data_IF_905886912295
#
_entry.id   IF_905886912295
#
_cell.length_a   1.000
_cell.length_b   1.000
_cell.length_c   1.000
_cell.angle_alpha   90.00
_cell.angle_beta   90.00
_cell.angle_gamma   90.00
#
_symmetry.space_group_name_H-M   'P 1'
#
loop_
_entity.id
_entity.type
_entity.pdbx_description
1 polymer ?
#
# COMPACT_ATOMS: atom_id res chain seq x y z
N UNK A 1 0.44 6.28 6.71
CA UNK A 1 -0.57 5.13 6.94
C UNK A 1 0.00 3.89 5.76
N UNK A 2 -0.44 2.71 5.97
CA UNK A 2 0.34 1.67 5.32
C UNK A 2 -0.50 1.09 4.36
N UNK A 3 -1.79 0.96 4.78
CA UNK A 3 -2.92 0.50 4.12
C UNK A 3 -4.04 1.30 3.97
N UNK A 4 -4.81 1.39 2.79
CA UNK A 4 -5.54 1.91 2.05
C UNK A 4 -6.90 2.01 2.94
N UNK A 5 -7.58 2.56 2.96
CA UNK A 5 -9.08 2.77 3.92
C UNK A 5 -9.62 2.07 2.60
N UNK A 6 -10.88 1.27 3.34
CA UNK A 6 -11.84 0.77 2.52
C UNK A 6 -13.04 2.14 1.58
N UNK A 7 -13.23 2.69 2.85
CA UNK A 7 -14.11 3.94 2.98
C UNK A 7 -13.52 5.15 1.71
N UNK A 8 -14.36 5.78 0.46
CA UNK A 8 -13.92 6.67 0.10
C UNK A 8 -13.54 7.67 1.04
N UNK A 9 -12.80 7.99 1.18
CA UNK A 9 -12.68 10.07 2.24
C UNK A 9 -13.37 11.17 1.83
N UNK A 10 -13.69 11.02 0.30
CA UNK A 10 -14.14 12.24 -0.52
C UNK A 10 -15.59 11.67 -0.33
N UNK A 11 -16.22 10.40 -0.99
CA UNK A 11 -17.29 10.29 -0.80
C UNK A 11 -17.95 10.48 0.22
N UNK A 12 -17.45 10.14 1.42
CA UNK A 12 -17.61 9.95 3.35
C UNK A 12 -17.89 11.29 3.57
N UNK A 13 -17.13 12.67 2.95
CA UNK A 13 -17.41 13.87 3.60
C UNK A 13 -18.57 14.48 2.76
N UNK A 14 -18.72 14.22 1.52
CA UNK A 14 -19.80 14.64 0.62
C UNK A 14 -21.12 13.91 1.50
N UNK A 15 -21.17 12.71 1.51
CA UNK A 15 -22.48 12.14 2.13
C UNK A 15 -22.27 13.02 3.71
N UNK A 16 -21.64 12.95 4.14
CA UNK A 16 -21.85 13.37 5.75
C UNK A 16 -22.22 15.01 5.70
N UNK A 17 -21.47 15.56 4.86
CA UNK A 17 -22.45 17.27 4.79
C UNK A 17 -23.84 16.92 4.14
N UNK A 18 -24.40 16.22 3.34
CA UNK A 18 -25.27 15.81 2.74
C UNK A 18 -26.40 15.05 3.74
N UNK A 19 -26.23 14.23 4.75
CA UNK A 19 -26.97 13.93 5.99
C UNK A 19 -27.15 14.69 7.21
N UNK A 20 -26.05 15.97 7.37
CA UNK A 20 -25.92 17.54 8.10
C UNK A 20 -26.90 18.58 7.87
N UNK A 21 -27.05 18.23 6.38
CA UNK A 21 -27.77 19.76 6.13
C UNK A 21 -29.26 19.53 6.79
N UNK A 22 -29.88 20.26 7.39
CA UNK A 22 -31.27 20.72 7.76
C UNK A 22 -31.73 21.13 6.49
N UNK A 23 -31.41 22.11 5.27
CA UNK A 23 -32.33 22.07 4.33
C UNK A 23 -31.96 21.52 2.98
N UNK A 24 -32.98 21.03 2.47
CA UNK A 24 -32.77 20.02 1.24
C UNK A 24 -32.65 21.31 -0.02
N UNK A 25 -30.97 20.84 -0.59
CA UNK A 25 -30.67 21.13 -1.27
C UNK A 25 -30.20 20.52 -2.49
N UNK A 26 -31.02 20.56 -3.99
CA UNK A 26 -30.53 20.25 -5.19
C UNK A 26 -28.63 20.48 -5.43
N UNK A 27 -28.31 18.81 -5.59
CA UNK A 27 -26.74 18.71 -5.69
C UNK A 27 -27.10 17.55 -6.26
N UNK A 28 -26.36 17.95 -7.63
CA UNK A 28 -25.19 17.04 -8.51
C UNK A 28 -23.74 17.36 -8.20
N UNK A 29 -23.36 15.87 -7.82
CA UNK A 29 -21.67 15.74 -7.71
C UNK A 29 -21.02 14.84 -8.42
N UNK A 30 -20.08 14.75 -9.35
CA UNK A 30 -19.15 13.98 -9.93
C UNK A 30 -17.73 13.69 -9.27
N UNK A 31 -17.62 12.54 -8.61
CA UNK A 31 -16.28 12.68 -8.18
C UNK A 31 -15.73 11.21 -8.84
N UNK A 32 -14.06 11.47 -9.15
CA UNK A 32 -13.25 10.48 -9.67
C UNK A 32 -12.33 10.65 -8.72
N UNK A 33 -11.62 8.61 -8.26
CA UNK A 33 -11.12 8.29 -7.57
C UNK A 33 -10.03 7.28 -8.23
N UNK A 34 -9.32 6.98 -7.52
CA UNK A 34 -7.79 5.91 -7.66
C UNK A 34 -8.91 4.52 -8.02
N UNK A 35 -8.05 4.35 -9.39
CA UNK A 35 -9.23 2.73 -9.83
C UNK A 35 -10.13 3.13 -11.39
N UNK A 36 -10.06 4.68 -11.63
CA UNK A 36 -10.79 4.72 -12.37
C UNK A 36 -11.80 4.84 -12.00
N UNK A 37 -12.85 4.82 -10.91
CA UNK A 37 -13.49 4.79 -10.45
C UNK A 37 -14.52 6.29 -10.70
N UNK A 38 -15.72 6.20 -10.63
CA UNK A 38 -16.67 7.41 -10.70
C UNK A 38 -17.61 7.40 -10.13
N UNK A 39 -17.68 8.44 -9.55
CA UNK A 39 -19.50 8.62 -8.32
C UNK A 39 -20.45 9.55 -9.20
N UNK A 40 -21.58 9.55 -9.07
CA UNK A 40 -22.28 10.72 -9.53
C UNK A 40 -23.15 10.17 -8.31
N UNK A 41 -23.46 11.89 -7.65
CA UNK A 41 -24.16 11.64 -6.19
C UNK A 41 -25.10 12.71 -6.56
N UNK A 42 -26.57 12.20 -6.67
CA UNK A 42 -27.51 13.25 -6.83
C UNK A 42 -28.20 13.22 -5.60
N UNK A 43 -29.13 14.50 -5.45
CA UNK A 43 -30.11 14.99 -4.39
C UNK A 43 -31.27 15.73 -5.11
N UNK A 44 -32.60 15.29 -5.06
CA UNK A 44 -33.12 16.57 -5.29
C UNK A 44 -34.14 17.21 -4.55
N UNK A 45 -34.96 18.77 -4.22
CA UNK A 45 -35.33 18.83 -3.42
C UNK A 45 -36.88 18.21 -3.47
N UNK A 46 -37.42 18.01 -4.36
CA UNK A 46 -38.66 17.19 -4.11
C UNK A 46 -38.26 16.01 -3.36
N UNK A 47 -37.19 15.11 -3.34
CA UNK A 47 -37.33 13.91 -2.54
C UNK A 47 -36.29 13.87 -2.01
N UNK A 48 -36.22 14.96 -0.76
CA UNK A 48 -34.89 15.42 -0.10
C UNK A 48 -34.80 14.25 1.28
N UNK A 49 -35.15 13.10 1.26
CA UNK A 49 -34.70 12.10 2.13
C UNK A 49 -33.81 10.91 1.16
N UNK A 50 -33.53 10.78 -0.03
CA UNK A 50 -33.28 10.07 -0.57
C UNK A 50 -32.28 10.49 -1.52
N UNK A 51 -30.95 10.31 -1.36
CA UNK A 51 -30.10 10.45 -2.47
C UNK A 51 -29.73 9.07 -2.84
N UNK A 52 -29.37 9.61 -4.33
CA UNK A 52 -28.62 8.70 -5.45
C UNK A 52 -27.38 8.66 -5.58
N UNK A 53 -26.94 7.30 -5.41
CA UNK A 53 -25.23 7.08 -5.79
C UNK A 53 -24.45 6.20 -6.92
N UNK A 54 -24.89 6.49 -7.71
CA UNK A 54 -24.37 5.67 -8.92
C UNK A 54 -22.61 5.68 -9.14
N UNK A 55 -22.86 4.40 -9.32
CA UNK A 55 -21.23 3.87 -9.31
C UNK A 55 -20.56 3.10 -10.67
N UNK A 56 -19.02 4.04 -11.42
CA UNK A 56 -18.78 3.43 -12.99
C UNK A 56 -17.40 2.97 -12.44
N UNK A 57 -16.97 1.65 -12.56
CA UNK A 57 -15.77 0.89 -11.95
C UNK A 57 -15.86 0.01 -12.98
N UNK A 58 -14.42 -0.01 -13.31
CA UNK A 58 -14.13 -1.55 -13.97
C UNK A 58 -14.14 -2.79 -13.59
N UNK A 59 -14.45 -3.84 -14.02
CA UNK A 59 -14.92 -5.02 -13.80
C UNK A 59 -13.65 -5.33 -13.65
N UNK A 60 -13.11 -5.95 -12.28
CA UNK A 60 -11.87 -6.84 -12.33
C UNK A 60 -11.36 -7.76 -13.26
N UNK A 61 -12.13 -8.64 -13.94
CA UNK A 61 -11.96 -9.48 -14.73
C UNK A 61 -12.78 -8.64 -16.43
N UNK A 62 -11.78 -9.14 -17.29
CA UNK A 62 -12.73 -8.50 -18.36
C UNK A 62 -12.82 -9.71 -19.48
N UNK A 63 -12.19 -10.90 -19.22
CA UNK A 63 -12.27 -11.83 -20.02
C UNK A 63 -13.25 -13.18 -20.13
N UNK A 64 -13.87 -13.05 -18.85
CA UNK A 64 -14.91 -15.07 -18.64
C UNK A 64 -16.19 -14.92 -18.15
N UNK A 65 -16.57 -14.43 -16.96
CA UNK A 65 -17.53 -14.20 -16.22
C UNK A 65 -18.94 -13.81 -16.33
N UNK A 66 -18.84 -12.68 -16.58
CA UNK A 66 -20.29 -11.46 -17.01
C UNK A 66 -20.68 -10.81 -17.98
N UNK A 67 -21.66 -11.45 -18.82
CA UNK A 67 -22.09 -10.35 -19.14
C UNK A 67 -22.59 -9.11 -18.86
N UNK A 68 -22.09 -7.71 -18.96
CA UNK A 68 -22.05 -6.56 -18.82
C UNK A 68 -22.69 -6.15 -17.63
N UNK A 69 -22.99 -7.50 -16.20
CA UNK A 69 -23.64 -6.59 -15.32
C UNK A 69 -22.74 -6.91 -14.15
N UNK A 70 -23.03 -7.20 -12.65
CA UNK A 70 -22.30 -7.61 -11.46
C UNK A 70 -22.69 -8.85 -11.37
N UNK A 71 -21.88 -9.88 -10.75
CA UNK A 71 -22.63 -11.19 -10.41
C UNK A 71 -23.32 -10.71 -8.97
N UNK A 72 -24.63 -11.99 -9.07
CA UNK A 72 -25.42 -12.16 -8.16
C UNK A 72 -24.78 -12.19 -6.74
N UNK A 73 -23.59 -12.84 -6.95
CA UNK A 73 -23.20 -12.65 -5.27
C UNK A 73 -22.62 -11.00 -4.74
N UNK A 74 -22.04 -10.56 -5.87
CA UNK A 74 -21.46 -8.83 -5.59
C UNK A 74 -22.99 -8.11 -5.33
N UNK A 75 -24.04 -7.97 -5.98
CA UNK A 75 -25.50 -7.73 -5.73
C UNK A 75 -25.38 -8.18 -4.24
N UNK A 76 -25.58 -9.53 -3.87
CA UNK A 76 -26.10 -10.22 -2.61
C UNK A 76 -25.00 -9.02 -1.44
N UNK A 77 -23.65 -8.98 -1.71
CA UNK A 77 -22.79 -8.21 -0.66
C UNK A 77 -22.78 -6.77 -0.55
N UNK A 78 -22.96 -6.05 -1.55
CA UNK A 78 -24.03 -4.98 -1.66
C UNK A 78 -25.14 -4.29 -1.29
N UNK A 79 -26.11 -4.84 -1.09
CA UNK A 79 -27.16 -5.17 -0.24
C UNK A 79 -26.68 -5.49 0.98
N UNK A 80 -26.55 -6.30 1.72
CA UNK A 80 -25.63 -6.16 2.90
C UNK A 80 -25.37 -5.31 3.45
N UNK A 81 -24.65 -3.99 2.71
CA UNK A 81 -24.24 -2.70 3.38
C UNK A 81 -25.40 -2.12 3.62
N UNK A 82 -25.49 -2.03 4.52
CA UNK A 82 -26.92 -1.17 5.53
C UNK A 82 -28.20 -1.45 4.45
N UNK A 83 -28.25 -2.99 4.70
CA UNK A 83 -29.49 -3.97 4.52
C UNK A 83 -30.95 -3.03 4.29
N UNK A 84 -31.00 -2.11 5.69
CA UNK A 84 -32.19 -0.88 5.95
C UNK A 84 -32.11 0.04 5.16
N UNK A 85 -31.44 0.94 4.77
CA UNK A 85 -31.24 2.27 4.53
C UNK A 85 -30.73 2.30 3.09
N UNK A 86 -30.21 1.21 2.37
CA UNK A 86 -29.55 1.05 1.05
C UNK A 86 -30.83 0.43 0.09
N UNK A 87 -31.00 1.26 -0.89
CA UNK A 87 -31.74 0.03 -1.95
C UNK A 87 -31.12 0.04 -3.20
N UNK A 88 -30.90 -1.10 -4.43
CA UNK A 88 -30.56 -1.27 -5.43
C UNK A 88 -31.54 -0.75 -6.30
N UNK A 89 -30.78 0.41 -7.38
CA UNK A 89 -32.08 0.23 -8.25
C UNK A 89 -31.84 -0.27 -9.64
N UNK A 90 -32.63 -0.74 -10.02
CA UNK A 90 -32.73 -1.75 -11.38
C UNK A 90 -33.82 -0.71 -12.86
N UNK A 91 -33.35 -0.34 -13.85
CA UNK A 91 -32.05 -0.68 -13.98
C UNK A 91 -31.17 0.67 -13.64
N UNK A 92 -29.70 0.36 -13.67
CA UNK A 92 -28.58 1.42 -13.22
C UNK A 92 -28.81 3.05 -14.29
N UNK A 93 -28.59 3.84 -13.50
CA UNK A 93 -28.15 4.98 -14.08
C UNK A 93 -27.57 4.50 -16.11
N UNK A 94 -27.95 5.23 -16.78
CA UNK A 94 -27.01 5.64 -18.16
C UNK A 94 -25.92 5.79 -18.01
N UNK A 95 -24.35 4.97 -18.07
CA UNK A 95 -23.50 4.75 -17.94
C UNK A 95 -22.38 4.47 -16.95
N UNK A 96 -23.40 4.23 -15.82
CA UNK A 96 -23.05 3.47 -14.53
C UNK A 96 -23.16 1.78 -14.17
N UNK A 97 -22.61 1.13 -13.62
CA UNK A 97 -22.61 0.00 -13.35
C UNK A 97 -23.76 -0.24 -12.16
N UNK A 98 -23.86 0.42 -11.63
CA UNK A 98 -24.65 0.01 -10.06
C UNK A 98 -25.40 1.64 -9.42
N UNK A 99 -26.64 1.72 -9.53
CA UNK A 99 -27.33 2.80 -9.02
C UNK A 99 -27.88 2.17 -7.68
N UNK A 100 -27.86 3.19 -6.46
CA UNK A 100 -27.87 3.40 -4.97
C UNK A 100 -28.80 3.81 -4.90
N UNK A 101 -29.92 3.98 -3.99
CA UNK A 101 -31.09 4.79 -3.18
C UNK A 101 -30.76 4.40 -2.14
N UNK A 102 -29.76 5.83 -1.01
CA UNK A 102 -29.75 5.95 0.13
C UNK A 102 -31.20 6.59 0.92
N UNK A 103 -31.80 6.04 1.94
CA UNK A 103 -32.76 6.58 2.57
C UNK A 103 -31.94 7.33 3.60
N UNK A 104 -31.79 8.71 3.97
CA UNK A 104 -31.12 8.92 5.51
C UNK A 104 -32.11 9.42 6.43
N UNK A 105 -33.40 9.35 6.39
CA UNK A 105 -34.81 8.92 7.29
C UNK A 105 -34.26 7.82 8.51
N UNK A 106 -34.05 6.84 7.51
CA UNK A 106 -33.95 5.64 8.70
C UNK A 106 -32.00 5.66 8.87
N UNK A 107 -31.55 6.24 8.40
CA UNK A 107 -30.06 6.10 9.36
C UNK A 107 -30.11 7.13 10.34
N UNK A 108 -31.26 8.33 10.49
CA UNK A 108 -30.88 9.05 11.92
C UNK A 108 -31.86 8.31 12.83
N UNK A 109 -32.40 6.99 12.49
CA UNK A 109 -32.86 6.48 13.45
C UNK A 109 -31.82 5.46 14.21
N UNK A 110 -30.59 5.32 13.62
CA UNK A 110 -29.63 4.38 13.87
C UNK A 110 -28.80 4.89 14.97
N UNK A 111 -28.28 4.21 15.90
CA UNK A 111 -27.13 4.54 17.32
C UNK A 111 -26.01 5.26 16.53
N UNK A 112 -25.50 4.51 15.11
CA UNK A 112 -24.26 5.24 14.96
C UNK A 112 -23.97 5.60 13.11
N UNK A 113 -24.78 6.74 12.79
CA UNK A 113 -25.13 6.94 11.61
C UNK A 113 -23.52 7.37 10.54
N UNK A 114 -22.77 7.74 11.01
CA UNK A 114 -21.19 8.50 10.77
C UNK A 114 -20.61 6.97 10.09
N UNK A 115 -20.90 5.70 11.00
CA UNK A 115 -20.45 4.18 10.58
C UNK A 115 -20.84 3.91 9.61
N UNK A 116 -22.52 3.93 9.34
CA UNK A 116 -23.41 3.90 8.08
C UNK A 116 -22.78 4.40 7.02
N UNK A 117 -22.53 5.54 7.13
CA UNK A 117 -22.33 6.56 5.56
C UNK A 117 -20.76 6.41 5.54
N UNK A 118 -19.90 5.68 6.49
CA UNK A 118 -18.74 4.89 6.30
C UNK A 118 -19.10 3.74 5.42
N UNK A 119 -19.43 2.99 5.43
CA UNK A 119 -19.84 1.86 5.21
C UNK A 119 -20.51 1.66 3.76
N UNK A 120 -21.13 3.09 3.43
CA UNK A 120 -21.73 3.21 2.21
C UNK A 120 -20.34 3.97 0.97
N UNK A 121 -19.58 4.89 1.79
CA UNK A 121 -18.29 5.22 1.06
C UNK A 121 -17.42 4.08 1.19
N UNK A 122 -17.86 2.48 1.34
CA UNK A 122 -16.88 1.55 1.30
C UNK A 122 -17.30 0.38 -0.08
N UNK A 123 -18.40 1.05 -0.65
CA UNK A 123 -18.93 0.20 -1.73
C UNK A 123 -18.41 -0.26 -2.87
N UNK A 124 -17.42 0.52 -3.23
CA UNK A 124 -16.67 0.11 -4.18
C UNK A 124 -15.47 -0.79 -3.91
N UNK A 125 -14.88 -0.65 -2.60
CA UNK A 125 -13.86 -2.07 -2.07
C UNK A 125 -14.91 -3.38 -1.79
N UNK A 126 -15.92 -3.16 -1.63
CA UNK A 126 -17.39 -4.31 -1.29
C UNK A 126 -16.77 -5.13 -2.88
N UNK A 127 -17.09 -4.20 -4.18
CA UNK A 127 -17.39 -4.56 -5.30
C UNK A 127 -16.22 -5.52 -5.86
N UNK A 128 -15.55 -4.63 -5.53
CA UNK A 128 -14.03 -5.13 -5.82
C UNK A 128 -13.24 -6.60 -4.71
N UNK A 129 -13.83 -6.31 -3.86
CA UNK A 129 -13.61 -7.49 -3.01
C UNK A 129 -14.88 -8.59 -3.15
N UNK A 130 -15.67 -8.63 -3.17
CA UNK A 130 -16.86 -9.47 -3.94
C UNK A 130 -16.48 -10.19 -4.82
N UNK A 131 -15.65 -9.62 -6.10
CA UNK A 131 -15.09 -10.17 -6.95
C UNK A 131 -14.23 -11.24 -7.04
N UNK A 132 -13.32 -10.67 -6.15
CA UNK A 132 -12.15 -11.26 -6.03
C UNK A 132 -12.42 -12.66 -4.81
N UNK A 133 -13.13 -12.19 -3.70
CA UNK A 133 -13.47 -13.47 -3.21
C UNK A 133 -14.62 -14.48 -3.74
N UNK A 134 -15.30 -14.25 -4.71
CA UNK A 134 -15.84 -15.09 -5.40
C UNK A 134 -14.96 -16.42 -6.17
N UNK A 135 -13.58 -16.42 -6.81
CA UNK A 135 -12.54 -16.24 -7.21
C UNK A 135 -11.87 -16.92 -6.31
N UNK A 136 -11.87 -16.81 -4.90
CA UNK A 136 -11.07 -17.33 -4.17
C UNK A 136 -11.64 -18.30 -2.98
N UNK A 137 -12.95 -18.28 -3.08
CA UNK A 137 -14.05 -19.44 -2.26
C UNK A 137 -14.34 -20.28 -3.29
N UNK A 138 -14.22 -20.76 -4.69
CA UNK A 138 -13.94 -21.63 -5.24
C UNK A 138 -12.27 -22.54 -5.44
N UNK A 139 -11.65 -22.44 -4.98
CA UNK A 139 -10.05 -23.29 -4.70
C UNK A 139 -10.72 -24.73 -4.87
N UNK A 140 -11.48 -25.20 -4.44
CA UNK A 140 -11.72 -26.85 -4.29
C UNK A 140 -12.83 -27.38 -5.15
N UNK A 141 -13.74 -26.61 -6.38
CA UNK A 141 -14.27 -26.76 -6.85
C UNK A 141 -13.71 -27.54 -8.24
N UNK A 142 -14.28 -29.19 -8.23
CA UNK A 142 -13.52 -30.14 -9.10
C UNK A 142 -13.91 -29.73 -10.73
N UNK A 143 -14.67 -29.06 -10.81
CA UNK A 143 -15.11 -28.11 -12.25
C UNK A 143 -14.27 -27.57 -13.34
N UNK A 144 -12.63 -27.61 -12.92
CA UNK A 144 -11.95 -27.28 -13.88
C UNK A 144 -10.13 -28.59 -13.53
N UNK A 145 -10.83 -29.25 -13.86
CA UNK A 145 -9.54 -30.24 -13.67
C UNK A 145 -9.53 -31.28 -14.62
N UNK A 146 -9.39 -30.76 -15.55
CA UNK A 146 -8.73 -30.91 -16.93
C UNK A 146 -8.18 -29.55 -18.21
N UNK A 147 -6.44 -29.28 -17.62
CA UNK A 147 -5.89 -28.75 -18.33
C UNK A 147 -5.44 -27.88 -17.11
N UNK A 148 -3.95 -26.61 -17.59
CA UNK A 148 -3.50 -25.71 -16.87
C UNK A 148 -4.94 -24.86 -17.11
N UNK A 149 -4.85 -24.54 -16.42
CA UNK A 149 -6.50 -23.40 -15.72
C UNK A 149 -5.61 -21.82 -16.21
N UNK A 150 -6.25 -21.06 -17.36
CA UNK A 150 -5.68 -19.98 -18.08
C UNK A 150 -6.19 -18.80 -16.84
N UNK A 151 -4.49 -18.07 -17.11
CA UNK A 151 -4.73 -17.12 -16.14
C UNK A 151 -5.65 -16.51 -16.20
N UNK A 152 -6.22 -16.00 -15.13
CA UNK A 152 -7.23 -15.05 -14.93
C UNK A 152 -6.88 -13.94 -14.97
N UNK A 153 -6.60 -12.68 -15.88
CA UNK A 153 -6.23 -11.17 -15.96
C UNK A 153 -7.21 -10.56 -14.90
N UNK A 154 -6.85 -9.47 -13.87
CA UNK A 154 -7.62 -8.58 -12.92
C UNK A 154 -6.96 -7.59 -13.11
N UNK A 155 -7.81 -6.61 -13.68
CA UNK A 155 -7.12 -4.96 -13.97
C UNK A 155 -8.30 -3.98 -13.03
N UNK A 156 -7.26 -4.02 -11.67
CA UNK A 156 -7.85 -2.76 -10.89
C UNK A 156 -7.04 -1.57 -11.62
N UNK A 157 -6.04 -1.21 -11.87
CA UNK A 157 -5.55 -0.21 -12.45
C UNK A 157 -5.07 -0.44 -13.65
N UNK A 158 -5.21 0.20 -14.77
CA UNK A 158 -4.76 -0.04 -16.00
C UNK A 158 -3.86 -0.36 -16.45
N UNK A 159 -2.64 -0.09 -15.91
CA UNK A 159 -1.15 0.01 -15.40
C UNK A 159 -0.81 -1.11 -15.15
N UNK A 160 -1.77 -1.79 -14.03
CA UNK A 160 -1.07 -2.70 -12.95
C UNK A 160 -2.48 -3.70 -12.60
N UNK A 161 -2.05 -4.69 -14.05
CA UNK A 161 -2.66 -5.76 -13.82
C UNK A 161 -2.37 -7.30 -13.25
N UNK A 162 -3.21 -7.63 -12.03
CA UNK A 162 -2.13 -8.99 -11.73
C UNK A 162 -3.09 -10.10 -11.73
N UNK A 163 -2.87 -11.09 -12.29
CA UNK A 163 -2.92 -12.34 -12.34
C UNK A 163 -3.60 -13.91 -11.23
N UNK A 164 -4.83 -14.38 -11.01
CA UNK A 164 -5.44 -15.11 -10.68
C UNK A 164 -5.05 -16.88 -11.31
N UNK A 165 -4.37 -17.45 -11.10
CA UNK A 165 -4.38 -18.85 -11.81
C UNK A 165 -4.82 -20.00 -10.68
N UNK A 166 -5.97 -21.23 -10.96
CA UNK A 166 -6.24 -21.91 -10.01
C UNK A 166 -5.62 -23.06 -10.63
N UNK A 167 -4.67 -23.78 -9.43
CA UNK A 167 -4.49 -25.11 -9.29
C UNK A 167 -5.00 -25.91 -8.95
N UNK A 168 -4.25 -27.15 -8.61
CA UNK A 168 -4.94 -28.27 -7.79
C UNK A 168 -4.70 -28.23 -6.08
N UNK A 169 -5.42 -27.90 -5.31
CA UNK A 169 -5.56 -27.58 -3.94
C UNK A 169 -5.25 -25.95 -3.59
N UNK A 170 -4.54 -25.51 -4.95
CA UNK A 170 -4.53 -23.90 -4.58
C UNK A 170 -4.08 -22.98 -5.32
N UNK A 171 -4.40 -21.42 -5.21
CA UNK A 171 -4.53 -20.45 -5.97
C UNK A 171 -3.08 -19.97 -6.21
N UNK A 172 -2.42 -19.37 -7.29
CA UNK A 172 -1.46 -18.21 -7.70
C UNK A 172 -2.16 -17.50 -7.50
N UNK A 173 -1.87 -15.96 -7.16
CA UNK A 173 -1.43 -14.94 -7.70
C UNK A 173 0.30 -14.42 -7.87
N UNK A 174 -0.23 -14.08 -9.29
CA UNK A 174 1.04 -13.38 -9.55
C UNK A 174 0.66 -11.24 -10.00
N UNK A 175 2.10 -10.80 -9.04
CA UNK A 175 1.43 -9.50 -9.42
C UNK A 175 2.88 -8.98 -10.42
N UNK A 176 2.65 -8.75 -11.54
CA UNK A 176 3.91 -7.85 -11.98
C UNK A 176 4.02 -6.29 -11.82
N UNK A 177 4.89 -6.45 -11.12
CA UNK A 177 5.62 -4.83 -10.77
C UNK A 177 6.52 -4.10 -11.23
N UNK A 178 5.86 -2.96 -12.13
CA UNK A 178 6.46 -1.71 -12.92
C UNK A 178 6.42 -0.78 -12.04
N UNK A 179 7.63 -0.02 -11.90
CA UNK A 179 8.37 1.06 -11.14
C UNK A 179 8.60 2.20 -12.70
N UNK A 180 8.41 3.57 -12.78
CA UNK A 180 8.94 4.37 -13.82
C UNK A 180 10.39 5.10 -13.52
N UNK A 181 10.87 4.50 -12.29
CA UNK A 181 12.43 5.38 -11.85
C UNK A 181 13.17 3.75 -11.63
N UNK A 182 14.33 3.47 -12.03
CA UNK A 182 15.10 2.99 -12.03
C UNK A 182 15.63 2.83 -10.38
N UNK A 183 15.55 3.86 -9.79
CA UNK A 183 16.26 3.75 -8.32
C UNK A 183 15.08 2.80 -7.57
N UNK A 184 13.95 3.33 -8.11
CA UNK A 184 12.80 2.49 -7.28
C UNK A 184 12.74 1.19 -7.62
N UNK A 185 12.98 0.56 -8.82
CA UNK A 185 13.53 -0.61 -9.05
C UNK A 185 14.58 -1.40 -8.05
N UNK A 186 15.45 -0.60 -7.57
CA UNK A 186 16.43 -1.03 -6.96
C UNK A 186 16.03 -1.27 -5.31
N UNK A 187 15.37 -0.47 -4.94
CA UNK A 187 14.80 -0.13 -3.59
C UNK A 187 13.49 -1.56 -3.59
N UNK A 188 13.04 -1.60 -4.69
CA UNK A 188 11.48 -2.85 -4.52
C UNK A 188 12.93 -4.17 -4.76
N UNK A 189 13.32 -4.04 -5.49
CA UNK A 189 14.21 -5.54 -5.07
C UNK A 189 14.88 -6.13 -4.06
N UNK A 190 15.45 -5.36 -3.69
CA UNK A 190 16.18 -5.50 -2.11
C UNK A 190 14.35 -5.86 -1.32
N UNK A 191 13.53 -4.82 -1.27
CA UNK A 191 12.18 -4.64 -0.80
C UNK A 191 11.61 -7.09 -0.72
N UNK A 192 11.73 -7.11 -2.10
CA UNK A 192 10.98 -8.45 -2.25
C UNK A 192 11.94 -9.65 -2.01
N UNK A 193 13.22 -9.25 -2.00
CA UNK A 193 13.81 -10.38 -1.23
C UNK A 193 14.05 -10.20 0.61
N UNK A 194 13.99 -9.48 1.01
CA UNK A 194 13.58 -9.59 2.03
C UNK A 194 12.55 -10.41 2.68
N UNK A 195 11.01 -9.83 1.80
CA UNK A 195 9.69 -9.86 1.86
C UNK A 195 9.93 -11.83 1.99
N UNK A 196 10.42 -12.70 0.79
CA UNK A 196 10.83 -13.86 0.57
C UNK A 196 11.59 -14.61 1.69
N UNK A 197 12.48 -13.93 1.71
CA UNK A 197 13.31 -14.02 3.40
C UNK A 197 12.24 -14.65 4.33
N UNK A 198 11.36 -13.51 5.02
CA UNK A 198 10.66 -13.40 5.49
C UNK A 198 9.65 -14.42 5.45
N UNK A 199 8.81 -14.64 4.43
CA UNK A 199 7.83 -15.74 4.13
C UNK A 199 8.61 -16.53 4.07
N UNK A 200 9.77 -17.24 3.93
CA UNK A 200 10.27 -18.68 4.30
C UNK A 200 10.43 -18.90 5.38
N UNK A 201 10.21 -17.91 6.84
CA UNK A 201 10.83 -18.03 7.93
C UNK A 201 9.43 -19.27 8.30
N UNK A 202 9.91 -20.38 9.20
CA UNK A 202 8.93 -21.00 9.69
C UNK A 202 7.45 -20.12 11.29
N UNK A 203 8.67 -18.85 11.32
CA UNK A 203 7.79 -18.20 11.99
C UNK A 203 6.16 -17.66 11.26
N UNK A 204 6.83 -17.56 9.99
CA UNK A 204 5.04 -17.00 9.36
C UNK A 204 4.73 -18.22 8.76
N UNK A 205 4.88 -19.39 9.02
CA UNK A 205 4.29 -21.14 8.27
C UNK A 205 2.92 -20.46 7.88
N UNK A 206 2.03 -19.80 8.80
CA UNK A 206 1.02 -19.45 8.46
C UNK A 206 0.32 -18.59 7.48
N UNK A 207 1.67 -17.91 6.66
CA UNK A 207 1.02 -17.05 5.43
C UNK A 207 1.37 -17.65 4.62
N UNK A 208 0.30 -16.99 3.24
CA UNK A 208 0.66 -17.21 2.06
C UNK A 208 2.63 -17.24 1.51
N UNK A 209 2.52 -18.14 0.88
CA UNK A 209 4.49 -18.32 0.87
C UNK A 209 4.57 -17.57 -0.66
N UNK A 210 5.22 -16.21 -0.16
CA UNK A 210 5.59 -15.32 -1.51
C UNK A 210 7.10 -15.77 -2.00
N UNK A 211 7.34 -15.66 -3.43
CA UNK A 211 8.49 -15.64 -3.97
C UNK A 211 8.54 -14.58 -5.06
N UNK A 212 9.50 -13.82 -5.37
CA UNK A 212 9.73 -13.16 -6.41
C UNK A 212 10.74 -13.50 -7.17
N UNK A 213 10.81 -13.04 -8.80
CA UNK A 213 11.48 -13.48 -10.16
C UNK A 213 11.22 -12.48 -10.86
N UNK A 214 12.91 -12.62 -11.59
CA UNK A 214 12.83 -11.36 -12.32
C UNK A 214 11.66 -11.60 -13.61
N UNK A 215 12.12 -12.76 -14.11
CA UNK A 215 11.32 -13.53 -14.95
C UNK A 215 9.83 -14.18 -14.97
N UNK A 216 8.93 -14.13 -15.98
CA UNK A 216 7.61 -14.08 -15.73
C UNK A 216 7.60 -16.01 -15.20
N UNK A 217 6.63 -16.48 -14.00
CA UNK A 217 6.60 -17.26 -13.62
C UNK A 217 6.08 -18.35 -15.54
N UNK A 218 6.01 -19.62 -15.46
CA UNK A 218 5.37 -20.88 -16.30
C UNK A 218 4.15 -20.85 -16.69
N UNK A 219 3.34 -20.80 -15.49
CA UNK A 219 1.91 -20.42 -15.44
C UNK A 219 1.55 -18.79 -16.67
N UNK A 220 2.31 -17.79 -16.38
CA UNK A 220 1.71 -16.77 -17.67
C UNK A 220 2.59 -17.21 -19.30
N UNK A 221 2.74 -18.33 -18.89
CA UNK A 221 3.36 -18.70 -20.71
C UNK A 221 1.74 -18.39 -21.73
N UNK A 222 1.93 -17.76 -22.92
CA UNK A 222 1.01 -17.09 -23.23
C UNK A 222 -0.12 -15.93 -23.16
N UNK A 223 0.28 -15.41 -22.15
CA UNK A 223 0.20 -13.85 -22.34
C UNK A 223 0.56 -13.14 -23.60
N UNK A 224 0.18 -11.99 -23.32
CA UNK A 224 0.78 -10.95 -24.52
C UNK A 224 2.22 -10.16 -23.28
N UNK A 225 2.83 -10.23 -24.43
CA UNK A 225 4.56 -9.40 -23.89
C UNK A 225 4.28 -8.27 -23.30
N UNK A 226 2.99 -7.14 -23.49
CA UNK A 226 3.20 -6.19 -22.94
C UNK A 226 2.38 -6.18 -21.13
N UNK A 227 1.90 -7.26 -21.13
CA UNK A 227 1.70 -7.71 -19.84
C UNK A 227 2.35 -8.19 -19.13
N UNK A 228 3.33 -8.74 -19.15
CA UNK A 228 4.81 -9.61 -18.90
C UNK A 228 6.14 -8.83 -18.75
N UNK A 229 5.99 -7.38 -19.98
CA UNK A 229 6.99 -6.62 -19.33
C UNK A 229 6.93 -5.72 -18.45
N UNK A 230 8.00 -5.87 -17.44
CA UNK A 230 7.97 -5.43 -15.91
C UNK A 230 9.18 -5.35 -15.69
N UNK A 231 9.57 -4.62 -15.01
CA UNK A 231 11.15 -4.28 -14.62
C UNK A 231 11.14 -4.26 -12.99
N UNK A 232 10.26 -4.76 -11.86
CA UNK A 232 10.34 -4.45 -10.76
C UNK A 232 10.45 -6.54 -10.48
N UNK A 233 10.15 -7.18 -11.65
CA UNK A 233 10.13 -8.54 -11.46
C UNK A 233 8.30 -8.94 -11.02
N UNK A 234 8.57 -9.80 -10.96
CA UNK A 234 6.73 -10.81 -10.64
C UNK A 234 6.68 -11.14 -9.23
N UNK A 235 6.23 -11.01 -8.60
CA UNK A 235 5.89 -11.58 -7.20
C UNK A 235 4.96 -12.53 -7.50
N UNK A 236 4.93 -13.62 -6.50
CA UNK A 236 3.37 -14.51 -6.49
C UNK A 236 3.01 -15.15 -4.93
N UNK A 237 2.12 -15.23 -4.84
CA UNK A 237 1.60 -15.72 -3.61
C UNK A 237 0.86 -16.62 -3.80
N UNK A 238 1.16 -17.82 -2.78
CA UNK A 238 0.75 -19.21 -2.57
C UNK A 238 -1.07 -19.22 -1.95
N UNK A 239 -1.89 -19.42 -2.27
CA UNK A 239 -3.24 -18.88 -1.39
C UNK A 239 -3.81 -21.11 -1.34
N UNK A 240 -3.73 -21.22 -0.57
CA UNK A 240 -4.14 -22.26 0.03
C UNK A 240 -5.65 -22.32 0.68
N UNK A 241 -6.47 -23.50 1.31
CA UNK A 241 -7.55 -23.17 1.71
C UNK A 241 -7.72 -22.26 3.12
N UNK A 242 -6.63 -22.87 3.80
CA UNK A 242 -6.54 -22.36 4.94
C UNK A 242 -6.09 -20.72 5.18
N UNK A 243 -5.71 -19.92 4.55
CA UNK A 243 -6.05 -18.77 3.93
C UNK A 243 -7.01 -18.23 4.06
N UNK A 244 -8.27 -18.74 2.90
CA UNK A 244 -9.24 -18.28 3.06
C UNK A 244 -10.43 -18.75 3.62
N UNK A 245 -9.62 -19.36 4.57
CA UNK A 245 -11.11 -19.77 5.47
C UNK A 245 -11.52 -18.83 7.09
N UNK A 246 -12.64 -18.77 6.69
CA UNK A 246 -13.82 -17.95 7.51
C UNK A 246 -13.63 -16.63 7.25
N UNK A 247 -13.30 -15.91 8.30
CA UNK A 247 -13.07 -14.38 8.71
C UNK A 247 -11.56 -14.10 8.10
N UNK A 248 -10.83 -14.76 7.64
CA UNK A 248 -9.32 -15.21 7.14
C UNK A 248 -9.77 -14.31 5.58
N UNK A 249 -10.45 -14.91 5.11
CA UNK A 249 -10.79 -14.79 3.30
C UNK A 249 -11.04 -12.61 3.14
N UNK A 250 -11.65 -12.65 4.15
CA UNK A 250 -11.34 -10.67 3.88
C UNK A 250 -10.31 -10.15 4.28
N UNK A 251 -9.49 -10.30 5.22
CA UNK A 251 -7.83 -9.40 5.17
C UNK A 251 -7.03 -10.38 4.46
N UNK A 252 -7.33 -11.37 3.83
CA UNK A 252 -6.70 -11.75 2.19
C UNK A 252 -6.68 -11.39 1.38
N UNK A 253 -8.15 -10.96 0.86
CA UNK A 253 -8.51 -10.27 -0.12
C UNK A 253 -8.55 -8.70 -0.16
N UNK A 254 -8.34 -8.14 1.11
CA UNK A 254 -8.03 -6.57 1.21
C UNK A 254 -6.52 -6.89 0.73
N UNK A 255 -5.68 -7.51 1.40
CA UNK A 255 -3.83 -7.63 1.35
C UNK A 255 -3.58 -7.91 -0.42
N UNK A 256 -4.41 -8.36 -1.14
CA UNK A 256 -4.08 -8.73 -2.32
C UNK A 256 -4.55 -7.75 -3.12
N UNK A 257 -5.57 -7.11 -3.03
CA UNK A 257 -6.53 -5.59 -4.01
C UNK A 257 -5.02 -4.85 -3.66
N UNK A 258 -4.66 -4.50 -2.45
CA UNK A 258 -3.54 -3.68 -1.76
C UNK A 258 -1.87 -3.85 -1.84
N UNK A 259 -1.80 -4.58 -2.11
CA UNK A 259 -0.73 -5.25 -2.17
C UNK A 259 0.51 -4.47 -3.23
N UNK A 260 0.05 -4.31 -4.34
CA UNK A 260 1.08 -3.20 -5.52
C UNK A 260 0.72 -2.13 -4.73
N UNK A 261 -0.28 -1.24 -4.49
CA UNK A 261 -0.10 -0.02 -3.65
C UNK A 261 0.62 0.05 -3.04
N UNK A 262 0.78 -0.56 -1.80
CA UNK A 262 1.35 -1.08 -0.36
C UNK A 262 3.00 -0.93 -0.92
N UNK A 263 3.10 -1.99 -1.58
CA UNK A 263 5.13 -1.87 -2.29
C UNK A 263 5.07 -0.64 -2.79
N UNK A 264 4.19 0.07 -3.45
CA UNK A 264 4.83 1.60 -4.02
C UNK A 264 4.97 2.44 -2.97
N UNK A 265 3.63 2.47 -2.07
CA UNK A 265 4.13 3.31 -0.82
C UNK A 265 5.05 3.36 -0.22
N UNK A 266 5.96 1.67 0.15
CA UNK A 266 6.79 1.66 0.89
C UNK A 266 7.96 1.91 0.37
N UNK A 267 8.17 1.88 -1.02
CA UNK A 267 9.34 2.31 -2.06
C UNK A 267 9.31 3.60 -2.06
N UNK A 268 8.40 4.43 -2.33
CA UNK A 268 8.25 6.11 -2.21
C UNK A 268 9.15 6.03 -0.59
N UNK A 269 8.45 5.90 0.46
CA UNK A 269 8.55 6.14 2.16
C UNK A 269 10.38 5.62 1.61
N UNK A 270 10.72 5.17 1.69
CA UNK A 270 12.28 4.67 1.94
C UNK A 270 13.21 5.20 0.99
N UNK A 271 12.77 5.59 -0.10
CA UNK A 271 13.50 6.96 -0.88
C UNK A 271 13.42 7.92 0.13
N UNK A 272 12.18 8.64 0.55
CA UNK A 272 11.78 10.00 1.18
C UNK A 272 13.04 9.62 2.32
N UNK A 273 13.11 8.43 3.29
CA UNK A 273 13.74 8.07 4.20
C UNK A 273 15.92 8.38 3.94
N UNK A 274 15.92 7.96 2.85
CA UNK A 274 17.18 8.09 2.88
C UNK A 274 17.71 9.32 2.26
N UNK A 275 17.10 10.00 1.13
CA UNK A 275 16.91 11.74 1.24
C UNK A 275 17.41 12.56 2.49
N UNK A 276 16.02 11.95 3.45
CA UNK A 276 16.53 12.79 4.56
C UNK A 276 17.98 12.39 5.57
N UNK A 277 18.00 11.30 5.51
CA UNK A 277 19.14 10.77 6.41
C UNK A 277 20.62 10.94 5.30
N UNK A 278 20.35 11.53 4.14
CA UNK A 278 21.41 11.97 3.60
C UNK A 278 21.81 13.88 3.97
N UNK A 279 20.54 14.65 3.56
CA UNK A 279 20.28 15.52 4.17
C UNK A 279 20.74 16.04 5.65
N UNK A 280 20.76 14.91 6.75
CA UNK A 280 21.23 15.19 8.14
C UNK A 280 22.55 15.11 8.42
N UNK A 281 22.92 14.27 6.96
CA UNK A 281 24.55 13.83 7.35
C UNK A 281 25.17 14.86 6.49
N UNK A 282 24.48 15.52 5.59
CA UNK A 282 25.36 17.10 5.05
C UNK A 282 25.17 18.21 6.05
N UNK A 283 24.32 18.55 6.81
CA UNK A 283 23.83 19.07 7.58
C UNK A 283 25.49 19.04 8.20
N UNK A 284 25.43 17.99 9.31
CA UNK A 284 26.33 17.39 10.24
C UNK A 284 28.20 17.68 9.67
N UNK A 285 28.30 17.48 8.12
CA UNK A 285 29.52 17.78 7.88
C UNK A 285 30.03 18.95 7.66
N UNK A 286 28.62 19.98 7.32
CA UNK A 286 28.78 21.43 7.18
C UNK A 286 29.43 21.96 8.16
N UNK A 287 28.47 21.85 9.57
CA UNK A 287 28.53 21.92 10.49
C UNK A 287 30.12 22.41 11.44
N UNK A 288 30.73 20.82 10.80
CA UNK A 288 32.28 20.68 11.07
C UNK A 288 33.03 21.19 10.12
N UNK A 289 32.76 21.86 9.07
CA UNK A 289 33.57 22.54 7.90
C UNK A 289 33.38 24.25 8.97
N UNK A 290 32.52 24.41 8.97
CA UNK A 290 32.17 26.04 9.53
C UNK A 290 32.59 26.52 10.94
N UNK A 291 32.67 25.68 11.92
CA UNK A 291 33.61 25.57 12.77
C UNK A 291 35.10 25.28 12.79
N UNK A 292 35.47 24.95 11.92
CA UNK A 292 36.98 24.48 11.36
C UNK A 292 37.35 26.07 11.00
N UNK A 293 36.59 26.65 10.10
CA UNK A 293 36.37 28.09 9.59
C UNK A 293 36.59 29.55 10.37
N UNK A 294 35.66 28.78 11.45
CA UNK A 294 35.78 30.10 12.74
C UNK A 294 36.86 29.95 13.61
N UNK A 295 37.76 28.85 13.65
CA UNK A 295 38.39 28.63 14.59
C UNK A 295 39.17 28.90 14.00
N UNK A 296 40.03 29.02 12.65
CA UNK A 296 41.55 29.54 11.77
C UNK A 296 41.27 31.00 11.83
N UNK A 297 39.84 31.62 11.91
CA UNK A 297 39.92 33.36 12.25
C UNK A 297 40.24 33.81 13.67
N UNK A 298 40.39 32.81 14.49
CA UNK A 298 40.65 33.53 16.08
C UNK A 298 42.20 33.49 16.11
N UNK A 299 42.92 32.48 15.11
CA UNK A 299 44.60 32.10 15.55
C UNK A 299 45.46 32.87 14.92
N UNK A 300 44.84 34.05 14.39
CA UNK A 300 46.30 35.42 13.64
C UNK A 300 45.89 36.48 14.80
N UNK A 301 45.76 36.44 16.34
CA UNK A 301 46.19 37.14 16.68
C UNK A 301 47.20 36.26 18.09
N UNK A 302 48.66 36.40 17.97
CA UNK A 302 49.52 35.45 18.50
C UNK A 302 49.38 34.81 20.06
N UNK A 303 49.53 33.63 20.33
CA UNK A 303 50.14 33.51 21.57
C UNK A 303 50.08 31.95 21.62
N UNK A 304 51.31 31.28 21.54
CA UNK A 304 51.85 29.79 21.01
C UNK A 304 51.64 29.36 22.09
N UNK A 305 51.40 27.70 21.72
CA UNK A 305 51.96 26.63 22.63
C UNK A 305 51.05 26.58 24.47
N UNK A 306 50.10 26.61 24.21
CA UNK A 306 49.38 26.38 25.96
C UNK A 306 47.89 25.31 25.78
N UNK A 307 47.15 24.79 24.95
CA UNK A 307 46.07 24.31 24.42
C UNK A 307 46.10 22.96 24.12
N UNK A 308 46.98 21.64 24.41
CA UNK A 308 46.73 20.63 24.56
C UNK A 308 46.30 19.89 25.89
N UNK A 309 46.75 20.43 26.73
CA UNK A 309 45.83 19.22 27.92
C UNK A 309 44.14 19.88 28.24
N UNK A 310 43.62 20.89 27.16
CA UNK A 310 42.66 21.16 27.72
C UNK A 310 41.35 19.98 26.53
N UNK A 311 41.74 20.06 25.35
CA UNK A 311 41.24 18.89 24.72
C UNK A 311 40.86 17.25 25.42
N UNK A 312 42.28 17.03 26.24
CA UNK A 312 41.87 15.35 26.42
C UNK A 312 40.74 15.49 27.71
N UNK A 313 40.60 16.41 28.41
CA UNK A 313 39.32 16.50 29.23
C UNK A 313 38.25 16.67 28.59
N UNK A 314 37.55 17.78 27.52
CA UNK A 314 36.62 17.45 26.77
C UNK A 314 36.13 16.29 26.07
N UNK A 315 37.04 15.71 25.73
CA UNK A 315 36.68 14.05 24.72
C UNK A 315 36.09 13.24 25.70
N UNK A 316 36.68 13.46 27.27
CA UNK A 316 35.28 12.50 28.18
C UNK A 316 34.38 12.56 28.16
N UNK A 317 33.63 13.94 28.75
CA UNK A 317 32.80 15.10 28.64
C UNK A 317 31.96 14.26 27.32
N UNK A 318 32.59 14.27 25.86
CA UNK A 318 31.79 13.92 24.92
C UNK A 318 31.51 12.67 24.58
N UNK A 319 32.60 11.43 24.65
CA UNK A 319 32.40 10.32 25.51
C UNK A 319 30.65 9.77 25.93
N UNK A 320 30.40 10.15 27.42
CA UNK A 320 29.54 10.04 28.19
C UNK A 320 28.39 11.09 27.46
N UNK A 321 28.53 12.00 26.98
CA UNK A 321 27.43 12.11 26.13
C UNK A 321 27.00 11.59 25.04
N UNK A 322 27.51 10.56 24.24
CA UNK A 322 27.49 10.28 23.14
C UNK A 322 27.12 8.40 23.50
N UNK A 323 27.00 8.14 24.48
CA UNK A 323 26.64 7.30 25.46
C UNK A 323 25.04 7.41 26.15
N UNK A 324 25.00 8.47 26.34
CA UNK A 324 23.76 9.16 26.76
C UNK A 324 22.88 8.96 25.39
N UNK A 325 23.16 10.07 24.30
CA UNK A 325 22.57 10.23 23.01
C UNK A 325 22.32 8.85 22.36
N UNK A 326 23.24 7.59 22.86
CA UNK A 326 23.20 6.29 21.73
C UNK A 326 22.00 5.62 23.01
N UNK A 327 21.86 5.70 24.24
CA UNK A 327 20.65 5.34 25.14
C UNK A 327 19.19 5.87 24.83
N UNK A 328 19.48 6.92 24.47
CA UNK A 328 17.79 7.68 24.03
C UNK A 328 17.36 7.54 22.89
N UNK A 329 18.57 7.05 21.88
CA UNK A 329 18.44 6.72 20.43
C UNK A 329 17.69 5.57 20.91
N UNK A 330 18.35 4.69 21.72
CA UNK A 330 17.78 3.18 21.79
C UNK A 330 16.62 3.22 22.51
N UNK A 331 16.35 4.05 23.22
CA UNK A 331 14.76 4.27 23.75
C UNK A 331 14.03 5.03 22.61
N UNK A 332 14.46 5.90 21.83
CA UNK A 332 13.23 6.45 20.61
C UNK A 332 12.75 5.56 19.46
N UNK A 333 14.12 4.19 19.35
CA UNK A 333 13.86 3.07 18.44
C UNK A 333 12.23 2.11 18.61
N UNK A 334 11.81 2.12 19.73
CA UNK A 334 10.40 1.16 20.26
C UNK A 334 9.48 1.40 19.24
N UNK A 335 9.21 2.94 18.61
CA UNK A 335 7.53 3.17 18.05
C UNK A 335 6.98 2.98 16.74
N UNK A 336 8.12 2.15 16.45
CA UNK A 336 7.53 1.36 15.00
C UNK A 336 8.59 0.22 14.37
N UNK A 337 8.26 -0.73 15.61
CA UNK A 337 8.73 -2.15 15.04
C UNK A 337 7.85 -2.57 13.87
N UNK A 338 8.09 -3.03 12.50
CA UNK A 338 7.58 -3.60 11.64
C UNK A 338 8.35 -5.16 11.76
N UNK A 339 8.20 -5.86 12.10
CA UNK A 339 8.64 -7.03 12.39
C UNK A 339 9.08 -7.90 11.35
N UNK A 340 10.26 -7.63 10.72
CA UNK A 340 10.92 -8.97 9.91
C UNK A 340 11.95 -7.47 9.25
N UNK A 341 11.85 -6.48 9.51
CA UNK A 341 12.76 -5.18 9.09
C UNK A 341 14.19 -5.41 9.90
N UNK A 342 14.44 -5.92 10.53
CA UNK A 342 15.61 -6.00 11.64
C UNK A 342 16.88 -6.54 10.65
N UNK A 343 17.24 -6.96 9.88
CA UNK A 343 18.18 -7.47 8.93
C UNK A 343 18.85 -6.73 7.71
N UNK A 344 17.33 -5.83 7.27
CA UNK A 344 17.58 -4.46 6.38
C UNK A 344 18.62 -3.38 7.10
N UNK A 345 18.22 -3.50 8.43
CA UNK A 345 18.97 -2.36 8.96
C UNK A 345 20.34 -2.99 9.75
N UNK A 346 20.58 -3.81 9.89
CA UNK A 346 21.81 -4.50 10.16
C UNK A 346 22.71 -4.59 9.18
N UNK A 347 22.71 -4.74 8.05
CA UNK A 347 23.54 -4.72 7.06
C UNK A 347 24.26 -3.82 6.36
N UNK A 348 23.35 -2.55 6.23
CA UNK A 348 23.28 -1.33 5.87
C UNK A 348 24.06 -0.46 6.90
N UNK A 349 24.41 -0.87 8.02
CA UNK A 349 24.71 -0.31 9.82
C UNK A 349 26.04 -0.49 9.71
N UNK A 350 26.40 -1.40 8.91
CA UNK A 350 28.16 -2.01 8.84
C UNK A 350 28.81 -0.57 8.34
N UNK A 351 28.83 0.32 8.74
CA UNK A 351 30.39 1.02 7.91
C UNK A 351 31.56 -0.03 7.33
N UNK A 352 32.09 -0.17 6.19
CA UNK A 352 33.07 -0.43 6.05
C UNK A 352 33.90 0.45 6.89
N UNK A 353 35.23 -0.71 7.82
CA UNK A 353 35.90 0.39 8.49
C UNK A 353 37.48 0.21 7.42
N UNK A 354 37.74 2.05 6.86
CA UNK A 354 38.47 2.48 6.37
C UNK A 354 39.80 2.18 7.08
N UNK A 355 40.74 1.33 6.91
CA UNK A 355 42.24 1.45 7.91
C UNK A 355 43.21 2.33 6.74
N UNK A 356 42.90 3.69 7.33
CA UNK A 356 43.98 4.66 6.93
C UNK A 356 45.29 4.55 6.59
N UNK A 357 45.95 3.85 5.68
CA UNK A 357 47.12 3.51 5.57
C UNK A 357 47.22 4.23 4.09
N UNK A 358 47.29 5.43 3.77
CA UNK A 358 48.01 5.99 2.62
C UNK A 358 48.62 6.99 2.74
N UNK A 359 49.91 6.98 3.43
CA UNK A 359 50.67 8.25 3.49
C UNK A 359 50.92 8.65 1.99
N UNK A 360 50.40 10.02 1.47
CA UNK A 360 50.76 10.93 0.25
C UNK A 360 52.05 11.36 0.83
N UNK A 361 52.93 10.56 -0.15
CA UNK A 361 54.47 11.50 -0.96
C UNK A 361 54.06 12.67 -1.14
N UNK A 362 54.48 13.48 -0.84
CA UNK A 362 54.39 15.34 -1.67
C UNK A 362 55.96 15.10 -2.59
N UNK A 363 55.55 15.40 -3.44
CA UNK A 363 56.27 15.67 -4.62
C UNK A 363 56.92 17.38 -4.62
N UNK A 364 58.54 16.84 -5.11
CA UNK A 364 59.05 18.59 -5.14
C UNK A 364 59.10 19.24 -6.52
#
# INVERSE_FOLDING_TARGET
MACFQRASPALKEILLKLYSSENPTEIEHHLHEFGSVQYHIQSSISDSLHVYLSIATPLLSQGVLLSDGLSPYTLEMVKQICSHAVEIIEPAKEGYKLTLRIDFAKILHEEEPEKIITDIAAVHAVILSSQLKEMLINVNSPALCQGTSRPIKLVYHPREPFFVIKQPQKILIVFPIRFKENTDVIIATAFFRELMDVGSSEKWSKTPPCCWSPIPPPELRGEPLEELSTNGGFVTFDISVHHVEGKRLEKTVWSLLNFNAYVKYHVKTTRGFIQRRMRKRLEGLVEILHQKTSDDGLLNKGQGIKYMKKLAARTKHIKQKCHSLSRKIKRIRFRIKIPGFARFRRRWLKFPTFSSSIRYTRLK
#
